data_IF_776442913262
#
_entry.id   IF_776442913262
#
_cell.length_a   1.000
_cell.length_b   1.000
_cell.length_c   1.000
_cell.angle_alpha   90.00
_cell.angle_beta   90.00
_cell.angle_gamma   90.00
#
_symmetry.space_group_name_H-M   'P 1'
#
loop_
_entity.id
_entity.type
_entity.pdbx_description
1 polymer ?
#
# COMPACT_ATOMS: atom_id res chain seq x y z
N UNK A 1 -6.40 -18.55 12.77
CA UNK A 1 -6.43 -18.56 11.03
C UNK A 1 -6.03 -17.05 10.85
N UNK A 2 -6.77 -16.09 10.34
CA UNK A 2 -6.42 -14.77 10.17
C UNK A 2 -5.25 -14.27 10.37
N UNK A 3 -5.60 -14.09 12.14
CA UNK A 3 -4.50 -13.08 13.05
C UNK A 3 -2.97 -13.80 12.77
N UNK A 4 -2.84 -15.10 12.72
CA UNK A 4 -1.58 -15.43 12.52
C UNK A 4 -0.90 -15.59 11.20
N UNK A 5 -2.01 -15.59 10.19
CA UNK A 5 -1.61 -15.42 9.03
C UNK A 5 -0.65 -14.02 8.69
N UNK A 6 -1.91 -12.77 9.19
CA UNK A 6 -1.42 -11.21 9.22
C UNK A 6 -0.17 -11.17 9.78
N UNK A 7 0.49 -11.64 11.39
CA UNK A 7 1.16 -11.63 11.79
C UNK A 7 2.72 -12.11 11.06
N UNK A 8 2.67 -13.19 10.80
CA UNK A 8 3.21 -14.01 9.93
C UNK A 8 3.67 -13.50 8.66
N UNK A 9 3.25 -12.41 8.10
CA UNK A 9 2.85 -12.13 6.72
C UNK A 9 3.82 -10.45 6.86
N UNK A 10 3.54 -9.29 8.18
CA UNK A 10 3.82 -8.35 8.49
C UNK A 10 5.06 -8.62 9.30
N UNK A 11 5.45 -9.78 10.18
CA UNK A 11 6.58 -9.61 10.28
C UNK A 11 7.63 -10.11 9.23
N UNK A 12 7.13 -10.08 7.81
CA UNK A 12 8.77 -10.19 6.96
C UNK A 12 8.90 -8.54 5.97
N UNK A 13 7.72 -7.97 6.31
CA UNK A 13 8.11 -6.44 6.01
C UNK A 13 8.99 -5.92 6.86
N UNK A 14 10.11 -4.58 5.94
CA UNK A 14 11.49 -4.17 6.19
C UNK A 14 10.31 -2.87 6.45
N UNK A 15 10.59 -2.49 7.59
CA UNK A 15 10.20 -1.28 8.38
C UNK A 15 11.11 -0.36 8.75
N UNK A 16 11.04 1.05 8.80
CA UNK A 16 11.83 2.39 9.27
C UNK A 16 12.30 1.82 10.73
N UNK A 17 13.39 2.44 10.94
CA UNK A 17 13.72 2.13 11.98
C UNK A 17 12.56 3.10 13.80
N UNK A 18 12.10 2.63 14.23
CA UNK A 18 11.36 3.41 15.40
C UNK A 18 9.84 3.33 14.93
N UNK A 19 9.55 2.20 13.72
CA UNK A 19 8.31 2.18 13.71
C UNK A 19 7.77 0.93 14.54
N UNK A 20 6.86 1.27 15.17
CA UNK A 20 6.09 -0.04 16.00
C UNK A 20 5.43 -1.15 15.32
N UNK A 21 5.00 -1.82 14.96
CA UNK A 21 4.30 -2.79 14.26
C UNK A 21 3.17 -3.18 15.22
N UNK A 22 2.08 -2.15 15.10
CA UNK A 22 0.95 -1.98 15.98
C UNK A 22 -0.24 -3.06 15.26
N UNK A 23 -1.28 -3.11 15.88
CA UNK A 23 -2.43 -3.65 15.62
C UNK A 23 -3.05 -3.51 14.51
N UNK A 24 -3.15 -1.67 14.51
CA UNK A 24 -3.73 -0.92 13.55
C UNK A 24 -2.79 -1.29 12.16
N UNK A 25 -1.66 -0.53 12.18
CA UNK A 25 -0.37 -1.02 10.97
C UNK A 25 -0.42 -1.95 10.72
N UNK A 26 -0.46 -3.27 11.58
CA UNK A 26 -0.93 -4.72 11.25
C UNK A 26 -2.07 -5.04 9.65
N UNK A 27 -3.15 -4.62 10.56
CA UNK A 27 -4.76 -4.47 9.75
C UNK A 27 -4.46 -4.07 8.42
N UNK A 28 -3.97 -2.64 8.24
CA UNK A 28 -3.98 -1.61 7.18
C UNK A 28 -2.87 -2.41 6.65
N UNK A 29 -1.89 -2.70 6.27
CA UNK A 29 -1.12 -3.52 5.63
C UNK A 29 -1.53 -4.68 4.97
N UNK A 30 -1.72 -5.35 6.05
CA UNK A 30 -2.38 -6.47 5.55
C UNK A 30 -3.56 -6.53 4.18
N UNK A 31 -4.74 -5.83 5.15
CA UNK A 31 -5.98 -5.33 4.35
C UNK A 31 -5.44 -5.09 2.59
N UNK A 32 -4.76 -3.65 3.04
CA UNK A 32 -3.76 -2.96 1.56
C UNK A 32 -3.53 -4.10 0.55
N UNK A 33 -2.54 -5.01 1.61
CA UNK A 33 -1.80 -5.94 0.47
C UNK A 33 -2.83 -6.72 -0.24
N UNK A 34 -3.68 -7.39 0.41
CA UNK A 34 -4.79 -8.51 -0.19
C UNK A 34 -5.85 -7.59 -1.22
N UNK A 35 -5.85 -6.57 -0.96
CA UNK A 35 -6.73 -5.74 -1.83
C UNK A 35 -5.76 -5.12 -3.51
N UNK A 36 -4.46 -5.02 -3.03
CA UNK A 36 -4.02 -4.86 -4.10
C UNK A 36 -3.38 -5.94 -4.93
N UNK A 37 -3.11 -6.94 -4.51
CA UNK A 37 -2.99 -8.35 -5.14
C UNK A 37 -4.37 -8.90 -5.43
N UNK A 38 -5.38 -8.25 -5.61
CA UNK A 38 -6.47 -8.72 -5.67
C UNK A 38 -7.18 -7.84 -6.69
N UNK A 39 -6.53 -6.83 -6.73
CA UNK A 39 -7.19 -5.31 -7.67
C UNK A 39 -8.11 -5.18 -6.90
N UNK A 40 -8.62 -5.18 -5.92
CA UNK A 40 -9.99 -4.68 -5.65
C UNK A 40 -9.83 -3.34 -4.82
N UNK A 41 -10.42 -2.21 -4.82
CA UNK A 41 -10.43 -0.83 -4.34
C UNK A 41 -10.64 -1.10 -2.76
N UNK A 42 -9.72 -0.28 -2.25
CA UNK A 42 -9.82 -0.44 -0.57
C UNK A 42 -10.01 1.14 -0.33
N UNK A 43 -11.20 1.67 1.26
CA UNK A 43 -11.04 2.62 1.52
C UNK A 43 -10.89 2.65 3.13
N UNK A 44 -9.60 3.39 3.26
CA UNK A 44 -8.91 3.40 4.80
C UNK A 44 -9.52 4.69 5.21
N UNK A 45 -10.05 4.21 6.43
CA UNK A 45 -10.60 5.78 7.12
C UNK A 45 -10.24 5.95 8.38
N UNK A 46 -10.32 6.89 9.07
CA UNK A 46 -10.21 7.25 10.71
C UNK A 46 -9.16 8.43 10.98
N UNK A 47 -9.00 8.26 12.62
CA UNK A 47 -8.34 9.64 12.50
C UNK A 47 -7.17 9.72 12.18
N UNK A 48 -6.50 11.27 12.22
CA UNK A 48 -5.11 11.57 11.95
C UNK A 48 -3.92 10.76 12.80
N UNK A 49 -3.02 10.13 12.15
CA UNK A 49 -2.20 9.51 13.08
C UNK A 49 -2.26 7.94 13.07
N UNK A 50 -3.02 7.53 12.65
CA UNK A 50 -3.62 6.22 12.66
C UNK A 50 -3.25 5.20 11.39
N UNK A 51 -1.54 5.28 11.35
CA UNK A 51 -0.90 4.78 10.06
C UNK A 51 -1.68 4.20 8.59
N UNK A 52 -2.13 5.38 8.72
CA UNK A 52 -2.98 5.59 6.89
C UNK A 52 -1.84 5.38 5.79
N UNK A 53 -0.91 6.54 6.01
CA UNK A 53 0.13 7.01 4.82
C UNK A 53 1.19 6.16 5.01
N UNK A 54 1.75 5.79 6.15
CA UNK A 54 2.75 4.99 6.45
C UNK A 54 2.55 3.64 6.16
N UNK A 55 1.86 2.75 5.92
CA UNK A 55 1.27 1.65 5.72
C UNK A 55 1.47 1.44 3.92
N UNK A 56 1.48 2.49 3.49
CA UNK A 56 1.61 2.64 1.76
C UNK A 56 2.87 3.04 1.92
N UNK A 57 3.34 3.65 2.29
CA UNK A 57 4.96 3.98 2.30
C UNK A 57 5.59 2.26 2.54
N UNK A 58 4.74 1.81 3.56
CA UNK A 58 5.96 0.30 3.94
C UNK A 58 5.64 -0.50 3.05
N UNK A 59 4.15 -0.61 2.14
CA UNK A 59 4.14 -1.86 1.07
C UNK A 59 4.39 -0.80 -0.20
N UNK A 60 5.08 0.41 -0.73
CA UNK A 60 5.67 0.84 -1.73
C UNK A 60 7.06 0.50 -1.36
N UNK A 61 7.96 0.53 -0.52
CA UNK A 61 9.39 0.16 -0.04
C UNK A 61 9.67 -1.32 -0.36
N UNK A 62 8.68 -1.91 -0.08
CA UNK A 62 8.48 -4.09 0.20
C UNK A 62 8.24 -4.62 -1.36
N UNK A 63 7.07 -3.94 -2.07
CA UNK A 63 6.65 -4.14 -3.19
C UNK A 63 7.75 -3.70 -4.38
N UNK A 64 8.52 -4.20 -4.79
CA UNK A 64 9.60 -3.35 -5.98
C UNK A 64 9.47 -4.19 -7.23
N UNK A 65 9.32 -4.91 -7.02
CA UNK A 65 9.03 -6.47 -8.08
C UNK A 65 10.45 -7.02 -7.74
N UNK A 66 11.01 -7.52 -8.34
CA UNK A 66 12.89 -7.91 -8.92
C UNK A 66 13.80 -7.31 -7.82
N UNK A 67 13.73 -5.41 -7.68
CA UNK A 67 14.00 -5.29 -6.59
C UNK A 67 13.58 -4.97 -4.91
N UNK A 68 12.74 -5.67 -4.79
CA UNK A 68 12.18 -5.95 -3.43
C UNK A 68 13.00 -6.46 -2.38
N UNK A 69 13.10 -6.09 -1.39
CA UNK A 69 14.14 -6.58 -0.36
C UNK A 69 14.41 -7.74 0.21
N UNK A 70 13.42 -8.90 0.02
CA UNK A 70 13.34 -9.96 0.41
C UNK A 70 13.18 -11.26 -1.20
N UNK A 71 13.82 -11.98 -1.45
CA UNK A 71 12.66 -13.10 -2.15
C UNK A 71 11.61 -13.60 -1.85
N UNK A 72 10.89 -13.00 -1.01
CA UNK A 72 9.70 -14.02 -0.37
C UNK A 72 9.03 -12.50 -0.95
N UNK A 73 8.92 -11.14 -1.01
CA UNK A 73 8.36 -10.01 -1.73
C UNK A 73 8.32 -9.71 -3.29
N UNK A 74 9.52 -10.29 -3.87
CA UNK A 74 10.05 -10.34 -5.67
C UNK A 74 8.82 -11.47 -5.63
N UNK A 75 7.81 -12.39 -5.19
CA UNK A 75 6.63 -13.25 -5.85
C UNK A 75 5.49 -12.24 -5.58
N UNK A 76 5.74 -11.02 -5.30
CA UNK A 76 4.04 -10.28 -5.23
C UNK A 76 4.37 -8.98 -6.36
N UNK A 77 2.92 -8.49 -6.70
CA UNK A 77 3.26 -7.68 -8.19
C UNK A 77 4.04 -6.41 -7.28
N UNK A 78 4.92 -5.96 -8.50
CA UNK A 78 5.74 -4.55 -8.32
C UNK A 78 4.12 -3.40 -7.88
N UNK A 79 4.66 -2.61 -6.64
CA UNK A 79 3.94 -1.49 -6.48
C UNK A 79 4.33 0.03 -7.19
N UNK A 80 4.23 0.69 -8.08
CA UNK A 80 3.99 2.15 -7.99
C UNK A 80 2.80 2.85 -7.52
N UNK A 81 3.20 4.10 -6.59
CA UNK A 81 1.97 4.91 -6.19
C UNK A 81 2.14 5.90 -6.94
N UNK A 82 1.02 6.24 -7.43
CA UNK A 82 0.27 7.59 -7.70
C UNK A 82 -0.88 8.43 -7.23
N UNK A 83 0.01 9.52 -6.54
CA UNK A 83 -1.06 9.85 -5.30
C UNK A 83 -1.70 11.34 -5.71
N UNK A 84 -3.13 11.40 -5.66
CA UNK A 84 -3.69 12.57 -6.03
C UNK A 84 -4.63 13.08 -4.54
N UNK A 85 -3.95 14.18 -4.65
CA UNK A 85 -4.47 14.59 -2.83
C UNK A 85 -5.76 15.63 -3.19
N UNK A 86 -6.84 15.33 -2.85
CA UNK A 86 -8.32 16.20 -3.03
C UNK A 86 -8.10 17.20 -1.78
N UNK A 87 -8.89 18.06 -2.32
CA UNK A 87 -8.91 19.36 -1.89
C UNK A 87 -10.92 20.08 -2.36
N UNK A 88 -11.22 20.80 -1.69
CA UNK A 88 -12.45 21.27 -2.20
C UNK A 88 -12.31 21.91 -3.50
N UNK A 89 -11.22 22.08 -4.27
CA UNK A 89 -11.25 22.56 -5.18
C UNK A 89 -10.93 21.16 -6.85
N UNK A 90 -10.84 20.24 -6.04
CA UNK A 90 -10.78 18.83 -6.88
C UNK A 90 -11.34 18.95 -7.77
N UNK A 91 -11.52 18.50 -9.05
CA UNK A 91 -12.28 18.28 -10.18
C UNK A 91 -12.82 16.76 -10.62
N UNK A 92 -13.22 16.58 -11.06
CA UNK A 92 -13.48 14.91 -11.53
C UNK A 92 -11.90 14.78 -12.88
N UNK A 93 -11.72 16.01 -13.10
CA UNK A 93 -11.36 15.71 -14.64
C UNK A 93 -9.56 15.47 -14.13
N UNK A 94 -9.27 16.33 -13.00
CA UNK A 94 -8.08 16.17 -12.15
C UNK A 94 -7.80 14.71 -11.58
N UNK A 95 -8.92 13.99 -11.05
CA UNK A 95 -9.00 12.49 -10.75
C UNK A 95 -9.12 11.82 -11.83
N UNK A 96 -9.46 11.74 -13.23
CA UNK A 96 -9.53 11.17 -14.38
C UNK A 96 -7.74 11.32 -14.84
N UNK A 97 -7.64 12.43 -14.85
CA UNK A 97 -5.89 12.83 -15.50
C UNK A 97 -4.87 11.65 -14.70
N UNK A 98 -5.01 12.00 -13.10
CA UNK A 98 -4.31 10.93 -12.65
C UNK A 98 -4.28 9.63 -12.39
N UNK A 99 -5.42 9.01 -12.61
CA UNK A 99 -5.86 7.66 -13.38
C UNK A 99 -5.17 7.12 -14.53
N UNK A 100 -5.27 8.09 -16.01
CA UNK A 100 -4.77 8.17 -16.47
C UNK A 100 -3.13 7.93 -16.46
N UNK A 101 -2.34 8.80 -16.02
CA UNK A 101 -1.17 7.96 -16.04
C UNK A 101 -0.65 7.22 -15.37
N UNK A 102 -1.46 6.51 -14.68
CA UNK A 102 -1.20 5.53 -13.75
C UNK A 102 -1.67 3.88 -14.64
N UNK A 103 -2.26 4.30 -16.04
CA UNK A 103 -2.88 3.24 -16.50
C UNK A 103 -1.82 3.38 -17.52
N UNK A 104 -1.32 4.59 -18.43
CA UNK A 104 -0.16 4.16 -18.95
C UNK A 104 0.94 4.18 -18.87
N UNK A 105 1.02 4.15 -17.55
CA UNK A 105 2.30 3.44 -16.66
C UNK A 105 2.39 2.14 -16.78
N UNK A 106 1.30 1.57 -16.09
CA UNK A 106 0.94 0.08 -16.11
C UNK A 106 1.25 -0.72 -17.75
N UNK A 107 0.90 -0.13 -18.49
CA UNK A 107 0.97 -0.76 -19.99
C UNK A 107 2.26 -0.45 -20.39
N UNK A 108 3.26 0.09 -19.92
CA UNK A 108 4.70 0.05 -20.64
C UNK A 108 5.29 -1.41 -19.58
#
# INVERSE_FOLDING_TARGET
IVLATQKGLCSKLVVEEGVAMNAALMENLYVTLVCVCNRVPVFVVGKPGSSKTLMMQVLASNLQGEQSPSPFWRKFPALYVFSYQCSPLSTAVGIRHQYEISCNYQRR
#
